data_IF_690989288724
#
_entry.id   IF_690989288724
#
_cell.length_a   1.000
_cell.length_b   1.000
_cell.length_c   1.000
_cell.angle_alpha   90.00
_cell.angle_beta   90.00
_cell.angle_gamma   90.00
#
_symmetry.space_group_name_H-M   'P 1'
#
loop_
_entity.id
_entity.type
_entity.pdbx_description
1 polymer ?
#
# COMPACT_ATOMS: atom_id res chain seq x y z
N UNK A 1 -16.69 15.05 -15.75
CA UNK A 1 -16.99 13.86 -14.85
C UNK A 1 -15.86 13.29 -14.21
N UNK A 2 -14.88 12.32 -14.63
CA UNK A 2 -13.86 11.65 -13.69
C UNK A 2 -13.23 12.48 -12.66
N UNK A 3 -13.06 13.92 -12.89
CA UNK A 3 -12.43 14.47 -11.34
C UNK A 3 -13.91 14.52 -10.52
N UNK A 4 -15.00 14.47 -10.82
CA UNK A 4 -16.02 14.86 -9.86
C UNK A 4 -16.18 13.19 -9.16
N UNK A 5 -15.82 12.61 -9.85
CA UNK A 5 -16.23 10.97 -9.50
C UNK A 5 -15.25 10.49 -8.58
N UNK A 6 -14.24 10.81 -8.79
CA UNK A 6 -12.71 10.74 -7.82
C UNK A 6 -12.95 11.66 -6.20
N UNK A 7 -13.42 12.90 -6.66
CA UNK A 7 -13.87 13.61 -5.07
C UNK A 7 -14.62 13.11 -4.58
N UNK A 8 -16.22 12.54 -5.22
CA UNK A 8 -16.94 11.44 -4.08
C UNK A 8 -16.50 10.25 -3.62
N UNK A 9 -14.93 9.73 -4.18
CA UNK A 9 -14.69 8.41 -3.52
C UNK A 9 -13.69 8.81 -2.67
N UNK A 10 -13.22 10.03 -2.81
CA UNK A 10 -12.18 10.49 -1.73
C UNK A 10 -13.52 10.80 -0.43
N UNK A 11 -14.17 11.69 -0.40
CA UNK A 11 -14.91 12.05 0.05
C UNK A 11 -15.85 10.70 1.09
N UNK A 12 -16.03 9.27 0.40
CA UNK A 12 -16.22 8.32 0.50
C UNK A 12 -15.43 7.59 1.87
N UNK A 13 -13.89 7.58 0.99
CA UNK A 13 -13.04 7.01 2.09
C UNK A 13 -12.75 8.26 2.90
N UNK A 14 -13.28 8.95 3.20
CA UNK A 14 -12.74 10.13 4.20
C UNK A 14 -14.02 9.57 5.64
N UNK A 15 -14.84 8.30 5.09
CA UNK A 15 -15.83 8.36 6.44
C UNK A 15 -15.32 7.81 7.29
N UNK A 16 -15.81 7.96 8.54
CA UNK A 16 -15.45 7.16 9.97
C UNK A 16 -15.67 5.75 9.58
N UNK A 17 -16.46 5.27 9.13
CA UNK A 17 -17.02 3.62 9.13
C UNK A 17 -15.81 3.08 7.93
N UNK A 18 -15.52 3.73 6.50
CA UNK A 18 -14.69 3.78 5.73
C UNK A 18 -13.62 3.30 6.60
N UNK A 19 -12.84 4.40 7.11
CA UNK A 19 -11.85 4.48 7.49
C UNK A 19 -11.69 3.35 8.30
N UNK A 20 -12.17 3.04 9.36
CA UNK A 20 -12.51 2.19 10.43
C UNK A 20 -12.31 0.60 9.56
N UNK A 21 -13.01 0.14 8.90
CA UNK A 21 -12.90 -1.02 7.97
C UNK A 21 -11.89 -0.94 7.06
N UNK A 22 -11.48 -0.17 6.39
CA UNK A 22 -10.29 -0.16 5.37
C UNK A 22 -8.94 0.02 6.56
N UNK A 23 -8.78 0.00 7.88
CA UNK A 23 -7.78 -0.08 8.49
C UNK A 23 -7.84 -1.69 9.12
N UNK A 24 -8.93 -1.83 9.89
CA UNK A 24 -8.95 -3.55 10.09
C UNK A 24 -8.55 -4.11 9.16
N UNK A 25 -9.07 -3.98 7.33
CA UNK A 25 -8.76 -5.32 6.27
C UNK A 25 -7.05 -4.70 6.78
N UNK A 26 -6.53 -3.80 6.62
CA UNK A 26 -4.58 -3.57 6.33
C UNK A 26 -4.33 -4.00 6.96
N UNK A 27 -4.66 -4.25 8.49
CA UNK A 27 -4.28 -4.69 9.66
C UNK A 27 -4.29 -5.83 9.76
N UNK A 28 -5.35 -6.85 9.13
CA UNK A 28 -5.63 -8.12 8.80
C UNK A 28 -5.14 -8.45 8.36
N UNK A 29 -4.50 -8.22 6.85
CA UNK A 29 -4.00 -8.60 5.74
C UNK A 29 -2.25 -8.27 6.04
N UNK A 30 -1.74 -7.23 7.20
CA UNK A 30 -0.55 -7.10 7.45
C UNK A 30 0.02 -8.22 8.40
N UNK A 31 -0.81 -8.27 9.17
CA UNK A 31 -0.38 -8.79 10.70
C UNK A 31 -0.64 -10.19 10.96
N UNK A 32 -1.96 -10.56 9.78
CA UNK A 32 -2.20 -12.04 10.21
C UNK A 32 -2.11 -12.88 9.17
N UNK A 33 -2.36 -12.34 7.43
CA UNK A 33 -2.59 -13.39 6.13
C UNK A 33 -1.58 -13.13 5.82
N UNK A 34 -0.57 -12.02 5.21
CA UNK A 34 0.58 -12.33 4.39
C UNK A 34 1.82 -12.77 5.46
N UNK A 35 2.14 -12.36 6.78
CA UNK A 35 3.28 -13.29 7.60
C UNK A 35 3.21 -15.09 7.27
N UNK A 36 1.88 -15.43 7.69
CA UNK A 36 1.45 -16.40 7.51
C UNK A 36 1.36 -17.23 6.17
N UNK A 37 1.71 -16.67 5.12
CA UNK A 37 1.96 -16.92 3.95
C UNK A 37 3.04 -18.34 3.73
N UNK A 38 2.91 -19.68 3.03
CA UNK A 38 3.76 -20.38 3.59
C UNK A 38 4.70 -20.68 2.13
N UNK A 39 5.27 -19.54 1.67
CA UNK A 39 6.21 -18.98 0.52
C UNK A 39 7.76 -19.32 0.85
N UNK A 40 7.97 -19.86 2.16
CA UNK A 40 9.60 -20.17 2.39
C UNK A 40 10.42 -19.57 2.28
N UNK A 41 10.64 -18.36 2.47
CA UNK A 41 11.38 -17.31 2.46
C UNK A 41 10.93 -15.71 2.33
N UNK A 42 11.81 -14.94 2.57
CA UNK A 42 11.35 -13.16 2.14
C UNK A 42 10.88 -13.11 0.65
N UNK A 43 9.41 -12.42 1.05
CA UNK A 43 8.86 -11.92 -0.18
C UNK A 43 9.80 -10.95 -0.90
N UNK A 44 9.88 -11.11 -2.61
CA UNK A 44 10.65 -9.60 -3.23
C UNK A 44 10.16 -8.51 -2.92
N UNK A 45 8.48 -8.29 -3.18
CA UNK A 45 7.93 -6.55 -3.00
C UNK A 45 7.89 -6.45 -1.53
N UNK A 46 8.62 -7.27 -0.09
CA UNK A 46 8.80 -6.80 0.93
C UNK A 46 9.86 -6.04 1.18
N UNK A 47 10.97 -6.09 0.10
CA UNK A 47 12.21 -5.74 0.21
C UNK A 47 12.18 -4.40 -0.09
N UNK A 48 13.61 -3.23 -0.31
CA UNK A 48 13.05 -1.62 -0.28
C UNK A 48 13.56 -1.83 -2.45
N UNK A 49 14.44 -3.03 -2.98
CA UNK A 49 14.64 -3.07 -4.37
C UNK A 49 15.41 -4.46 -3.93
N UNK A 50 15.88 -5.13 -5.38
CA UNK A 50 16.90 -5.97 -5.63
C UNK A 50 17.61 -6.47 -6.60
N UNK A 51 18.73 -6.87 -6.68
CA UNK A 51 19.44 -7.09 -7.89
C UNK A 51 19.02 -8.67 -8.40
N UNK A 52 19.44 -8.72 -9.95
CA UNK A 52 19.52 -10.26 -10.73
C UNK A 52 19.04 -11.55 -9.27
N UNK A 53 20.97 -11.45 -9.15
CA UNK A 53 21.06 -12.64 -8.35
C UNK A 53 20.41 -12.69 -6.99
N UNK A 54 20.04 -11.96 -6.31
CA UNK A 54 19.14 -11.92 -5.13
C UNK A 54 17.61 -12.65 -5.50
N UNK A 55 16.97 -11.83 -6.61
CA UNK A 55 15.74 -12.35 -7.22
C UNK A 55 16.20 -13.72 -7.33
N UNK A 56 17.03 -14.58 -8.20
CA UNK A 56 17.26 -15.45 -8.43
C UNK A 56 17.18 -16.62 -7.21
N UNK A 57 17.94 -15.89 -6.28
CA UNK A 57 18.50 -16.98 -4.97
C UNK A 57 17.11 -17.07 -4.34
N UNK A 58 16.27 -15.78 -3.97
CA UNK A 58 15.30 -16.19 -3.45
C UNK A 58 13.82 -16.93 -4.16
N UNK A 59 14.03 -16.81 -5.42
CA UNK A 59 12.92 -17.92 -6.12
C UNK A 59 13.15 -19.34 -6.16
N UNK A 60 14.73 -19.99 -5.64
CA UNK A 60 15.23 -20.84 -5.27
C UNK A 60 14.79 -21.58 -4.31
N UNK A 61 15.05 -20.56 -3.39
CA UNK A 61 14.83 -20.37 -1.77
C UNK A 61 13.49 -20.71 -1.61
N UNK A 62 12.68 -20.04 -2.54
CA UNK A 62 10.88 -20.22 -2.37
C UNK A 62 10.80 -21.74 -2.87
N UNK A 63 11.29 -22.33 -3.70
CA UNK A 63 11.17 -23.66 -3.85
C UNK A 63 9.83 -23.59 -5.35
N UNK A 64 9.42 -24.36 -5.58
CA UNK A 64 8.04 -24.60 -6.45
C UNK A 64 6.79 -24.79 -6.18
N UNK A 65 6.40 -25.20 -4.64
CA UNK A 65 5.57 -24.98 -3.81
C UNK A 65 5.62 -23.32 -3.35
N UNK A 66 6.53 -22.95 -2.73
CA UNK A 66 6.38 -21.31 -2.42
C UNK A 66 6.05 -20.21 -3.53
N UNK A 67 7.17 -20.59 -4.79
CA UNK A 67 6.85 -19.65 -5.69
C UNK A 67 5.53 -19.40 -6.37
N UNK A 68 4.59 -21.32 -5.99
CA UNK A 68 3.18 -21.20 -6.57
C UNK A 68 1.87 -20.43 -5.38
N UNK A 69 2.61 -20.84 -4.41
CA UNK A 69 1.81 -20.11 -3.29
C UNK A 69 1.97 -18.26 -3.34
N UNK A 70 2.63 -17.69 -3.86
CA UNK A 70 3.34 -16.55 -3.73
C UNK A 70 2.09 -16.08 -5.28
N UNK A 71 2.52 -16.85 -6.39
CA UNK A 71 1.91 -16.16 -7.42
C UNK A 71 0.89 -16.24 -7.29
N UNK A 72 -0.09 -17.15 -6.34
CA UNK A 72 -1.59 -16.77 -6.34
C UNK A 72 -1.76 -16.02 -5.18
N UNK A 73 -0.93 -15.37 -3.88
CA UNK A 73 -1.33 -14.31 -3.20
C UNK A 73 -1.12 -12.61 -3.92
N UNK A 74 -0.04 -12.87 -4.72
CA UNK A 74 0.00 -11.51 -5.82
C UNK A 74 -0.39 -11.39 -6.75
N UNK A 75 -1.23 -12.54 -7.28
CA UNK A 75 -2.76 -12.03 -8.09
C UNK A 75 -4.39 -11.86 -7.37
N UNK A 76 -4.07 -12.60 -6.15
CA UNK A 76 -5.52 -12.25 -5.25
C UNK A 76 -5.03 -11.18 -4.25
N UNK A 77 -4.21 -11.67 -2.93
CA UNK A 77 -4.19 -10.59 -1.90
C UNK A 77 -3.65 -9.66 -2.15
N UNK A 78 -2.38 -9.43 -2.88
CA UNK A 78 -2.00 -8.41 -3.65
C UNK A 78 -2.49 -7.20 -4.38
N UNK A 79 -3.44 -7.79 -4.87
CA UNK A 79 -4.15 -7.22 -5.87
C UNK A 79 -5.44 -6.21 -5.05
N UNK A 80 -5.72 -7.41 -3.92
CA UNK A 80 -7.07 -6.89 -3.40
C UNK A 80 -6.46 -5.35 -2.06
N UNK A 81 -5.16 -5.84 -1.65
CA UNK A 81 -4.65 -5.25 -1.16
C UNK A 81 -4.29 -3.48 -1.23
N UNK A 82 -3.93 -3.15 -1.94
CA UNK A 82 -4.14 -2.00 -2.84
C UNK A 82 -5.69 -1.10 -2.24
N UNK A 83 -6.97 -1.88 -2.81
CA UNK A 83 -8.05 -1.19 -2.46
C UNK A 83 -8.22 -0.83 -0.95
N UNK A 84 -7.63 -1.81 0.07
CA UNK A 84 -7.71 -1.49 1.39
C UNK A 84 -6.72 -0.13 1.76
N UNK A 85 -5.17 -0.18 1.44
CA UNK A 85 -4.94 0.99 2.14
C UNK A 85 -4.74 2.16 0.94
N UNK A 86 -5.37 2.13 -0.72
CA UNK A 86 -5.61 3.23 -1.05
C UNK A 86 -7.04 3.73 -0.19
N UNK A 87 -7.98 3.08 0.03
CA UNK A 87 -8.65 3.63 0.72
C UNK A 87 -8.60 4.13 2.00
N UNK A 88 -7.83 3.68 3.02
CA UNK A 88 -7.55 4.18 4.16
C UNK A 88 -6.31 5.49 3.71
N UNK A 89 -5.81 5.76 2.85
CA UNK A 89 -4.75 6.72 2.95
C UNK A 89 -4.94 7.76 2.38
N UNK A 90 -5.87 7.72 1.00
CA UNK A 90 -6.48 8.99 0.50
C UNK A 90 -7.93 9.10 1.61
N UNK A 91 -8.41 8.16 1.94
CA UNK A 91 -9.62 8.98 3.08
C UNK A 91 -9.03 9.54 4.05
N UNK A 92 -8.02 9.15 4.60
CA UNK A 92 -7.27 10.03 5.83
C UNK A 92 -6.50 11.54 5.31
N UNK A 93 -5.63 11.69 4.01
CA UNK A 93 -5.03 12.86 3.53
C UNK A 93 -6.49 13.56 2.87
N UNK A 94 -7.49 13.38 2.17
CA UNK A 94 -8.57 14.46 1.84
C UNK A 94 -9.31 14.45 3.15
N UNK A 95 -9.80 13.90 4.27
CA UNK A 95 -10.87 13.90 5.34
C UNK A 95 -9.68 15.05 6.26
N UNK A 96 -8.75 15.75 6.39
CA UNK A 96 -7.33 15.73 7.09
C UNK A 96 -6.87 17.10 6.42
N UNK A 97 -6.75 17.13 5.25
CA UNK A 97 -6.38 18.14 4.45
C UNK A 97 -5.98 19.28 5.05
N UNK A 98 -4.95 20.26 5.40
CA UNK A 98 -5.02 21.36 5.82
C UNK A 98 -5.79 22.39 5.14
N UNK A 99 -6.39 22.67 3.65
CA UNK A 99 -6.95 23.26 3.12
C UNK A 99 -7.68 22.42 1.70
N UNK A 100 -9.16 22.97 1.27
CA UNK A 100 -9.65 22.55 0.16
C UNK A 100 -8.86 22.67 -0.64
N UNK A 101 -7.86 23.54 -1.16
CA UNK A 101 -6.65 23.63 -2.16
C UNK A 101 -5.70 22.23 -2.02
N UNK A 102 -5.47 21.81 -1.09
CA UNK A 102 -4.54 20.43 -1.52
C UNK A 102 -5.35 18.86 -1.26
N UNK A 103 -6.65 18.52 -1.48
CA UNK A 103 -7.45 17.58 -1.69
C UNK A 103 -6.98 16.89 -2.78
N UNK A 104 -5.70 16.95 -3.46
CA UNK A 104 -5.20 16.39 -4.94
C UNK A 104 -4.48 15.35 -4.09
N UNK A 105 -3.56 15.73 -2.89
CA UNK A 105 -2.62 15.07 -2.61
C UNK A 105 -3.55 13.15 -2.39
N UNK A 106 -4.74 13.36 -2.24
CA UNK A 106 -5.04 11.96 -1.78
C UNK A 106 -5.05 11.42 -3.18
N UNK A 107 -4.63 11.49 -4.33
CA UNK A 107 -4.06 10.59 -5.47
C UNK A 107 -2.73 10.03 -5.34
N UNK A 108 -2.06 10.36 -4.52
CA UNK A 108 -0.70 9.86 -4.55
C UNK A 108 -0.86 8.31 -3.98
N UNK A 109 -1.36 8.00 -2.98
CA UNK A 109 -2.14 6.58 -2.56
C UNK A 109 -2.51 6.07 -3.83
N UNK A 110 -3.55 6.51 -4.82
CA UNK A 110 -3.87 5.48 -5.87
C UNK A 110 -2.92 5.56 -6.87
N UNK A 111 -1.92 6.48 -7.15
CA UNK A 111 -0.89 6.10 -8.04
C UNK A 111 0.11 4.99 -7.15
N UNK A 112 0.34 4.94 -6.19
CA UNK A 112 1.31 3.96 -5.61
C UNK A 112 0.19 2.69 -5.65
N UNK A 113 -1.10 2.27 -5.44
CA UNK A 113 -1.49 1.50 -5.90
C UNK A 113 -1.84 0.79 -7.06
N UNK A 114 -1.39 1.71 -7.94
CA UNK A 114 -1.23 1.13 -9.32
C UNK A 114 0.09 0.83 -9.95
N UNK A 115 1.47 1.38 -9.00
CA UNK A 115 2.15 0.80 -8.98
C UNK A 115 2.68 -0.51 -8.47
N UNK A 116 1.95 -0.83 -7.44
CA UNK A 116 1.86 -2.03 -6.93
C UNK A 116 1.21 -2.56 -7.27
N UNK A 117 0.03 -2.55 -8.08
CA UNK A 117 -0.54 -3.84 -9.37
C UNK A 117 0.30 -4.25 -10.49
N UNK A 118 1.60 -3.07 -10.85
CA UNK A 118 2.34 -3.13 -12.10
C UNK A 118 3.18 -4.34 -11.31
N UNK A 119 3.80 -4.24 -9.74
CA UNK A 119 5.34 -4.75 -9.63
C UNK A 119 4.08 -6.53 -9.68
N UNK A 120 3.04 -6.49 -8.61
CA UNK A 120 2.69 -7.97 -8.47
C UNK A 120 2.43 -8.68 -9.89
N UNK A 121 1.97 -7.78 -11.08
CA UNK A 121 1.93 -8.49 -12.40
C UNK A 121 3.75 -8.82 -12.82
N UNK A 122 4.43 -8.08 -12.61
CA UNK A 122 6.36 -8.32 -13.15
C UNK A 122 6.51 -9.69 -11.75
N UNK A 123 5.84 -9.48 -10.87
CA UNK A 123 6.93 -10.54 -9.93
C UNK A 123 6.21 -11.85 -9.82
N UNK A 124 4.72 -11.92 -10.49
CA UNK A 124 4.18 -13.30 -10.84
C UNK A 124 4.61 -13.55 -11.97
N UNK A 125 4.96 -13.26 -13.11
CA UNK A 125 5.25 -13.18 -14.29
C UNK A 125 6.70 -13.94 -14.15
N UNK A 126 7.21 -13.48 -12.99
CA UNK A 126 8.95 -14.16 -12.64
C UNK A 126 8.78 -15.20 -11.83
N UNK A 127 7.67 -15.23 -11.38
CA UNK A 127 7.88 -16.49 -10.42
C UNK A 127 7.07 -18.17 -11.36
N UNK A 128 6.61 -17.66 -12.08
CA UNK A 128 6.08 -18.85 -13.06
C UNK A 128 6.88 -18.89 -14.46
N UNK A 129 7.57 -17.92 -14.60
CA UNK A 129 8.49 -17.87 -15.43
C UNK A 129 10.01 -18.81 -14.87
N UNK A 130 9.98 -18.91 -13.96
CA UNK A 130 11.63 -19.29 -13.43
C UNK A 130 12.00 -21.16 -13.71
N UNK A 131 12.84 -21.31 -14.19
CA UNK A 131 14.22 -20.59 -13.56
C UNK A 131 14.46 -19.57 -15.28
N UNK A 132 13.76 -19.70 -16.29
CA UNK A 132 14.19 -18.70 -17.37
C UNK A 132 13.59 -17.25 -16.92
N UNK A 133 14.24 -16.70 -16.18
CA UNK A 133 14.11 -15.25 -15.92
C UNK A 133 14.92 -14.09 -16.65
N UNK A 134 14.70 -13.26 -17.46
CA UNK A 134 15.23 -12.14 -17.63
C UNK A 134 16.23 -11.44 -16.76
N UNK A 135 17.61 -10.99 -16.79
CA UNK A 135 17.89 -9.74 -15.87
C UNK A 135 17.02 -8.22 -16.25
N UNK A 136 16.63 -8.19 -17.39
CA UNK A 136 15.87 -6.60 -17.48
C UNK A 136 14.22 -6.66 -16.99
N UNK A 137 13.89 -7.85 -17.07
CA UNK A 137 12.38 -7.95 -16.19
C UNK A 137 12.81 -8.05 -14.41
N UNK A 138 13.86 -8.66 -14.05
CA UNK A 138 13.86 -8.34 -12.88
C UNK A 138 14.14 -6.42 -12.40
N UNK A 139 15.12 -6.33 -13.49
CA UNK A 139 15.63 -4.67 -13.16
C UNK A 139 13.99 -3.80 -13.30
N UNK A 140 13.22 -4.28 -14.34
CA UNK A 140 11.65 -3.87 -13.99
C UNK A 140 10.64 -3.78 -13.23
N UNK A 141 10.65 -5.01 -12.56
CA UNK A 141 9.99 -5.40 -10.85
C UNK A 141 10.41 -5.06 -9.82
N UNK A 142 12.30 -4.81 -9.62
CA UNK A 142 12.71 -4.26 -8.77
C UNK A 142 12.89 -2.59 -9.04
N UNK A 143 12.26 -1.99 -9.76
CA UNK A 143 11.87 -0.67 -10.45
C UNK A 143 10.89 -0.19 -9.79
N UNK A 144 9.77 -1.25 -10.30
CA UNK A 144 8.61 -1.05 -9.50
C UNK A 144 8.58 -1.18 -8.26
N UNK A 145 9.36 -1.98 -7.34
CA UNK A 145 9.30 -2.23 -5.97
C UNK A 145 9.96 -0.77 -5.48
N UNK A 146 10.65 -0.70 -5.93
CA UNK A 146 11.25 0.15 -5.25
C UNK A 146 10.89 1.71 -5.62
N UNK A 147 9.95 2.36 -6.57
CA UNK A 147 9.31 3.59 -6.63
C UNK A 147 7.92 3.54 -5.75
N UNK A 148 7.12 2.40 -5.77
CA UNK A 148 5.91 2.43 -4.64
C UNK A 148 6.45 2.08 -2.96
N UNK A 149 7.76 1.49 -2.94
CA UNK A 149 8.29 1.95 -1.29
C UNK A 149 8.67 3.72 -1.13
N UNK A 150 9.22 4.56 -2.06
CA UNK A 150 9.08 5.74 -1.67
C UNK A 150 7.93 6.79 -1.46
N UNK A 151 7.18 6.49 -2.59
CA UNK A 151 5.62 6.44 -2.84
C UNK A 151 4.82 6.47 -1.56
N UNK A 152 4.87 4.90 -1.06
CA UNK A 152 4.68 4.65 0.36
C UNK A 152 5.01 5.21 0.86
N UNK A 153 5.84 5.12 1.33
CA UNK A 153 6.25 6.18 2.94
C UNK A 153 5.92 7.42 2.77
N UNK A 154 6.10 8.20 1.79
CA UNK A 154 6.23 9.58 1.70
C UNK A 154 3.86 9.60 1.96
N UNK A 155 3.27 9.19 1.23
CA UNK A 155 1.63 8.99 1.77
C UNK A 155 1.20 9.10 2.87
N UNK A 156 1.83 8.00 3.76
CA UNK A 156 1.38 7.21 5.03
C UNK A 156 1.83 8.22 5.67
N UNK A 157 3.58 8.54 6.16
CA UNK A 157 3.81 10.02 6.78
C UNK A 157 2.83 10.95 6.97
N UNK A 158 2.88 11.60 5.52
CA UNK A 158 1.39 12.58 5.30
C UNK A 158 0.00 12.06 6.65
N UNK A 159 -0.47 11.14 5.48
CA UNK A 159 -2.03 10.69 6.13
C UNK A 159 -1.48 10.98 7.77
N UNK A 160 -0.60 9.71 8.08
CA UNK A 160 -0.46 9.63 9.48
C UNK A 160 -0.33 11.37 10.31
N UNK A 161 0.93 11.98 9.69
CA UNK A 161 0.73 12.89 10.47
C UNK A 161 -0.27 14.11 10.60
N UNK A 162 -1.43 13.90 9.67
CA UNK A 162 -2.66 15.30 9.09
C UNK A 162 -3.50 14.48 10.57
N UNK A 163 -3.80 13.20 10.52
CA UNK A 163 -4.47 12.55 11.50
C UNK A 163 -3.68 12.96 13.04
N UNK A 164 -2.75 12.63 13.15
CA UNK A 164 -2.25 13.23 14.52
C UNK A 164 -2.16 14.40 14.86
N UNK A 165 -2.20 15.07 13.88
CA UNK A 165 -1.93 16.75 13.97
C UNK A 165 -3.68 17.20 14.33
N UNK A 166 -4.71 16.58 13.89
CA UNK A 166 -6.05 16.57 13.97
C UNK A 166 -6.29 16.00 15.22
N UNK A 167 -5.87 15.43 15.61
CA UNK A 167 -5.84 14.75 17.12
C UNK A 167 -5.67 16.01 18.08
N UNK A 168 -4.52 15.73 18.18
CA UNK A 168 -4.22 17.07 18.83
C UNK A 168 -4.67 18.50 18.55
N UNK A 169 -5.37 19.18 17.70
CA UNK A 169 -6.08 20.53 17.94
C UNK A 169 -7.43 20.22 18.64
N UNK A 170 -8.29 18.93 18.56
CA UNK A 170 -8.94 18.65 18.95
C UNK A 170 -9.45 17.91 20.45
N UNK A 171 -7.88 17.56 20.94
CA UNK A 171 -7.61 17.22 22.17
C UNK A 171 -7.29 19.61 22.79
N UNK A 172 -6.67 19.78 22.35
CA UNK A 172 -6.46 21.03 23.13
C UNK A 172 -7.87 22.17 23.07
N UNK A 173 -8.27 21.71 22.26
CA UNK A 173 -9.28 22.62 22.37
C UNK A 173 -10.39 22.25 22.97
N UNK A 174 -10.94 20.81 23.59
CA UNK A 174 -11.49 20.37 24.87
C UNK A 174 -10.64 21.01 25.99
N UNK A 175 -9.39 20.90 26.24
CA UNK A 175 -8.47 21.14 27.41
C UNK A 175 -8.85 23.19 27.82
N UNK A 176 -8.81 23.51 26.85
CA UNK A 176 -9.38 25.45 26.83
C UNK A 176 -10.60 25.58 27.06
N UNK A 177 -11.56 24.76 26.66
CA UNK A 177 -13.07 25.03 26.27
C UNK A 177 -13.68 24.85 27.99
N UNK A 178 -12.86 23.43 28.46
CA UNK A 178 -12.78 23.14 29.92
C UNK A 178 -12.67 24.59 31.36
N UNK A 179 -12.04 25.03 30.61
CA UNK A 179 -11.40 26.00 31.54
C UNK A 179 -12.52 27.71 31.55
N UNK A 180 -13.39 27.12 30.79
CA UNK A 180 -14.33 28.36 30.33
C UNK A 180 -15.88 28.19 31.24
N UNK A 181 -16.28 27.14 31.33
CA UNK A 181 -17.05 26.16 32.80
C UNK A 181 -17.18 26.38 34.17
#
# INVERSE_FOLDING_TARGET
>A
MVYEQMRRFFEFSGRTGTLAVALVAVAVLLLVVFPNLPVGGDMLDTKPGYAYQEAMASMEEYGADGRTTYALASMSLDTLFPLAYVTLFAGLIYRFRATEGTWWLAYIPVVAGLCDLLENVQITAMLVQYPDIGAVQVAWASAFTTVKWWIGSGYQILGVGLLLLAAGRAVFARIRGGDES
#
